data_IF_462863085456
#
_entry.id   IF_462863085456
#
_cell.length_a   1.000
_cell.length_b   1.000
_cell.length_c   1.000
_cell.angle_alpha   90.00
_cell.angle_beta   90.00
_cell.angle_gamma   90.00
#
_symmetry.space_group_name_H-M   'P 1'
#
loop_
_entity.id
_entity.type
_entity.pdbx_description
1 polymer ?
#
# COMPACT_ATOMS: atom_id res chain seq x y z
N UNK A 1 -4.21 -15.03 3.84
CA UNK A 1 -4.93 -15.09 5.44
C UNK A 1 -5.93 -14.53 5.46
N UNK A 2 -7.05 -14.92 5.49
CA UNK A 2 -7.68 -13.33 6.18
C UNK A 2 -7.79 -12.15 7.73
N UNK A 3 -7.75 -11.21 7.18
CA UNK A 3 -7.18 -9.83 8.38
C UNK A 3 -7.97 -10.69 9.48
N UNK A 4 -7.60 -10.62 10.61
CA UNK A 4 -8.37 -10.97 11.80
C UNK A 4 -9.70 -9.61 12.05
N UNK A 5 -10.94 -9.63 12.98
CA UNK A 5 -11.25 -8.39 13.18
C UNK A 5 -11.90 -8.92 14.78
N UNK A 6 -11.50 -7.51 15.67
CA UNK A 6 -11.26 -7.80 17.17
C UNK A 6 -12.32 -6.97 17.53
N UNK A 7 -13.05 -7.20 18.72
CA UNK A 7 -13.99 -6.38 19.47
C UNK A 7 -13.32 -6.01 20.79
N UNK A 8 -13.72 -4.31 20.62
CA UNK A 8 -12.76 -3.41 21.51
C UNK A 8 -13.51 -3.27 22.65
N UNK A 9 -14.13 -4.05 23.64
CA UNK A 9 -14.99 -4.00 24.42
C UNK A 9 -14.14 -3.20 25.81
N UNK A 10 -13.30 -3.57 25.77
CA UNK A 10 -12.25 -2.72 27.02
C UNK A 10 -12.43 -1.44 27.03
N UNK A 11 -11.70 -1.28 25.23
CA UNK A 11 -11.92 0.47 25.45
C UNK A 11 -13.39 0.93 25.43
N UNK A 12 -14.36 0.33 25.24
CA UNK A 12 -15.43 0.91 25.33
C UNK A 12 -15.87 1.42 26.56
N UNK A 13 -15.44 0.40 27.73
CA UNK A 13 -16.00 0.42 29.06
C UNK A 13 -15.21 1.64 29.17
N UNK A 14 -13.68 1.68 28.95
CA UNK A 14 -12.57 2.60 29.97
C UNK A 14 -13.64 3.90 29.21
N UNK A 15 -14.11 4.09 28.37
CA UNK A 15 -14.71 5.41 27.28
C UNK A 15 -15.74 5.83 27.75
N UNK A 16 -16.66 4.64 28.28
CA UNK A 16 -17.76 5.09 28.82
C UNK A 16 -18.80 4.70 27.66
N UNK A 17 -18.59 4.87 26.18
CA UNK A 17 -18.92 4.67 25.24
C UNK A 17 -20.59 3.57 24.91
N UNK A 18 -21.31 3.37 24.39
CA UNK A 18 -22.36 2.37 23.84
C UNK A 18 -21.70 1.80 22.94
N UNK A 19 -22.87 0.94 22.76
CA UNK A 19 -22.28 0.05 21.36
C UNK A 19 -21.39 -1.14 20.90
N UNK A 20 -20.95 -1.41 19.98
CA UNK A 20 -19.77 -1.89 19.67
C UNK A 20 -18.99 -1.66 18.76
N UNK A 21 -17.44 -1.65 18.90
CA UNK A 21 -16.46 -1.45 18.13
C UNK A 21 -15.25 -2.48 17.66
N UNK A 22 -15.28 -2.03 16.81
CA UNK A 22 -14.50 -3.57 16.06
C UNK A 22 -13.03 -3.00 15.21
N UNK A 23 -12.04 -3.42 15.70
CA UNK A 23 -10.56 -3.53 14.92
C UNK A 23 -10.35 -4.54 13.44
N UNK A 24 -11.01 -3.80 12.17
CA UNK A 24 -10.10 -4.92 11.41
C UNK A 24 -8.62 -4.57 11.44
N UNK A 25 -7.81 -5.77 11.90
CA UNK A 25 -6.26 -5.87 11.74
C UNK A 25 -5.37 -6.27 10.64
N UNK A 26 -5.53 -5.40 9.57
CA UNK A 26 -4.47 -5.38 8.21
C UNK A 26 -3.10 -5.09 8.74
N UNK A 27 -2.16 -5.86 9.12
CA UNK A 27 -0.66 -6.10 9.01
C UNK A 27 -0.34 -7.58 8.93
N UNK A 28 -1.00 -8.97 8.81
CA UNK A 28 -0.61 -10.07 8.31
C UNK A 28 0.48 -10.34 7.62
N UNK A 29 0.99 -8.91 6.42
CA UNK A 29 1.89 -9.09 5.78
C UNK A 29 3.38 -8.93 6.20
N UNK A 30 4.07 -9.19 5.23
CA UNK A 30 5.42 -9.21 5.44
C UNK A 30 6.41 -7.95 6.02
N UNK A 31 5.62 -6.38 5.68
CA UNK A 31 6.02 -5.71 6.47
C UNK A 31 5.33 -5.25 7.57
N UNK A 32 4.24 -5.81 8.13
CA UNK A 32 3.59 -5.61 9.22
C UNK A 32 2.73 -4.60 8.98
N UNK A 33 2.10 -3.89 7.89
CA UNK A 33 1.30 -2.72 7.44
C UNK A 33 0.49 -3.34 6.58
N UNK A 34 -0.71 -2.90 6.59
CA UNK A 34 -2.19 -3.05 5.29
C UNK A 34 -1.42 -2.24 3.48
N UNK A 35 -0.20 -2.03 3.86
CA UNK A 35 0.48 -1.45 2.48
C UNK A 35 0.78 -2.65 1.64
N UNK A 36 1.33 -3.98 2.41
CA UNK A 36 1.13 -5.07 1.62
C UNK A 36 -0.11 -5.90 1.07
N UNK A 37 -0.97 -5.62 1.28
CA UNK A 37 -2.31 -6.06 0.49
C UNK A 37 -2.66 -5.33 -0.54
N UNK A 38 -2.42 -3.64 -0.09
CA UNK A 38 -2.29 -3.26 -1.29
C UNK A 38 -1.89 -3.17 -2.57
N UNK A 39 -0.38 -2.99 -2.31
CA UNK A 39 0.63 -3.03 -2.94
C UNK A 39 1.07 -4.78 -4.17
N UNK A 40 0.60 -5.41 -3.30
CA UNK A 40 0.23 -6.80 -3.57
C UNK A 40 -1.31 -6.56 -4.89
N UNK A 41 -2.39 -6.19 -4.12
CA UNK A 41 -3.95 -6.00 -4.96
C UNK A 41 -3.61 -5.37 -6.07
N UNK A 42 -3.07 -3.90 -6.68
CA UNK A 42 -2.73 -2.81 -7.45
C UNK A 42 -2.09 -4.03 -8.54
N UNK A 43 -0.77 -4.48 -8.15
CA UNK A 43 0.19 -5.01 -9.15
C UNK A 43 -0.73 -6.30 -9.24
N UNK A 44 -1.55 -6.87 -9.58
CA UNK A 44 -2.68 -7.69 -9.60
C UNK A 44 -3.65 -7.32 -10.83
N UNK A 45 -3.83 -5.87 -10.02
CA UNK A 45 -5.17 -5.62 -11.05
C UNK A 45 -4.73 -4.80 -12.25
N UNK A 46 -3.34 -4.47 -11.74
CA UNK A 46 -2.52 -3.75 -13.36
C UNK A 46 -2.13 -4.65 -14.44
N UNK A 47 -1.62 -6.19 -13.72
CA UNK A 47 -1.57 -7.21 -14.73
C UNK A 47 -3.05 -7.99 -15.26
N UNK A 48 -3.67 -8.07 -14.89
CA UNK A 48 -5.24 -8.09 -15.43
C UNK A 48 -5.64 -7.28 -16.24
N UNK A 49 -5.52 -5.43 -16.05
CA UNK A 49 -5.82 -4.63 -17.16
C UNK A 49 -4.79 -4.61 -18.06
N UNK A 50 -3.80 -5.36 -18.08
CA UNK A 50 -2.60 -5.14 -19.30
C UNK A 50 -1.73 -4.15 -19.05
N UNK A 51 -1.79 -3.41 -17.88
CA UNK A 51 -1.33 -1.82 -17.76
C UNK A 51 0.54 -2.82 -17.31
N UNK A 52 0.38 -3.40 -16.81
CA UNK A 52 1.87 -3.78 -16.20
C UNK A 52 2.20 -5.52 -17.25
N UNK A 53 3.15 -5.46 -18.10
CA UNK A 53 3.59 -6.22 -18.80
C UNK A 53 4.60 -7.42 -17.62
N UNK A 54 4.52 -8.49 -18.22
CA UNK A 54 5.73 -9.79 -17.39
C UNK A 54 6.95 -9.22 -17.13
N UNK A 55 7.64 -9.05 -16.28
CA UNK A 55 8.66 -8.19 -16.54
C UNK A 55 8.99 -7.00 -16.29
N UNK A 56 8.49 -6.18 -16.43
CA UNK A 56 8.64 -4.36 -16.63
C UNK A 56 8.79 -4.08 -15.47
N UNK A 57 9.66 -3.71 -15.41
CA UNK A 57 10.08 -2.54 -14.51
C UNK A 57 9.18 -1.47 -13.95
N UNK A 58 8.69 -1.80 -12.76
CA UNK A 58 7.76 -0.63 -11.95
C UNK A 58 8.63 0.77 -11.14
N UNK A 59 8.01 1.78 -11.47
CA UNK A 59 8.76 2.76 -10.76
C UNK A 59 7.66 3.87 -9.97
N UNK A 60 8.01 3.89 -8.92
CA UNK A 60 7.46 4.55 -7.77
C UNK A 60 8.14 5.69 -7.27
N UNK A 61 7.35 7.06 -7.04
CA UNK A 61 7.49 8.19 -5.28
C UNK A 61 7.48 7.51 -4.40
N UNK A 62 7.92 6.83 -3.88
CA UNK A 62 7.82 6.16 -1.82
C UNK A 62 8.85 6.04 -1.60
N UNK A 63 8.95 6.33 0.03
CA UNK A 63 10.29 5.96 0.97
C UNK A 63 9.49 5.53 2.26
N UNK A 64 8.36 5.56 2.56
CA UNK A 64 7.43 4.79 3.71
C UNK A 64 6.91 3.10 3.49
N UNK A 65 6.12 2.84 4.24
CA UNK A 65 5.61 1.62 4.32
C UNK A 65 5.21 1.02 3.03
N UNK A 66 4.62 1.50 1.97
CA UNK A 66 3.92 1.61 0.66
C UNK A 66 5.03 1.17 0.13
N UNK A 67 6.28 1.81 -0.05
CA UNK A 67 7.51 1.88 -0.73
C UNK A 67 8.64 0.06 -0.61
N UNK A 68 8.20 -0.03 1.03
CA UNK A 68 8.86 -1.53 1.23
C UNK A 68 7.60 -2.83 0.98
N UNK A 69 6.48 -2.47 0.81
CA UNK A 69 5.41 -3.43 0.56
C UNK A 69 5.75 -3.84 -1.25
N UNK A 70 5.78 -2.65 -2.07
CA UNK A 70 5.98 -2.66 -3.38
C UNK A 70 7.15 -3.05 -3.67
N UNK A 71 8.34 -3.03 -2.94
CA UNK A 71 10.12 -3.63 -3.37
C UNK A 71 9.94 -4.94 -3.01
N UNK A 72 9.19 -5.44 -2.10
CA UNK A 72 8.94 -7.07 -1.47
C UNK A 72 7.72 -7.56 -2.50
N UNK A 73 6.75 -7.24 -2.45
CA UNK A 73 5.20 -7.53 -3.70
C UNK A 73 6.16 -7.47 -5.15
N UNK A 74 6.69 -6.33 -5.50
CA UNK A 74 7.09 -6.26 -6.99
C UNK A 74 8.75 -7.67 -7.44
N UNK A 75 9.30 -7.59 -6.10
CA UNK A 75 10.04 -8.60 -6.50
C UNK A 75 9.77 -10.31 -6.37
N UNK A 76 8.59 -10.22 -5.79
CA UNK A 76 8.00 -11.79 -5.27
C UNK A 76 7.21 -12.08 -6.70
N UNK A 77 6.88 -10.77 -7.66
CA UNK A 77 5.95 -11.02 -8.97
C UNK A 77 6.84 -11.06 -10.20
N UNK A 78 8.39 -10.93 -9.85
CA UNK A 78 9.26 -10.81 -11.00
C UNK A 78 9.29 -9.56 -11.83
N UNK A 79 9.09 -8.76 -11.09
CA UNK A 79 9.24 -6.98 -11.46
C UNK A 79 10.56 -6.50 -10.59
N UNK A 80 11.31 -5.85 -11.57
CA UNK A 80 12.36 -4.90 -10.68
C UNK A 80 11.71 -3.38 -9.95
N UNK A 81 12.07 -3.37 -9.07
CA UNK A 81 11.16 -2.33 -8.32
C UNK A 81 11.99 -1.16 -8.71
N UNK A 82 11.89 0.26 -8.54
CA UNK A 82 12.44 1.68 -8.97
C UNK A 82 11.76 2.25 -7.64
N UNK A 83 12.79 3.03 -7.04
CA UNK A 83 12.11 3.90 -6.27
C UNK A 83 12.59 5.58 -6.54
N UNK A 84 11.81 6.31 -6.29
CA UNK A 84 12.35 7.86 -6.27
C UNK A 84 11.96 8.87 -5.08
N UNK A 85 12.88 9.34 -4.74
CA UNK A 85 12.66 9.83 -3.07
C UNK A 85 13.80 11.56 -3.41
N UNK A 86 14.03 12.05 -2.66
CA UNK A 86 14.65 13.35 -2.50
C UNK A 86 15.97 12.31 -1.75
N UNK A 87 16.59 13.33 -1.80
CA UNK A 87 18.41 12.90 -1.75
C UNK A 87 18.50 12.66 -0.15
N UNK A 88 17.94 13.21 0.35
CA UNK A 88 18.14 13.95 1.94
C UNK A 88 17.27 12.71 3.28
N UNK A 89 16.51 11.81 2.25
CA UNK A 89 15.57 10.73 2.66
C UNK A 89 16.50 9.81 3.79
N UNK A 90 15.58 9.63 4.94
CA UNK A 90 16.86 8.93 5.89
C UNK A 90 17.52 7.74 5.84
N UNK A 91 18.52 7.61 5.36
CA UNK A 91 19.83 6.49 5.22
C UNK A 91 19.07 5.67 5.46
N UNK A 92 18.86 4.95 6.93
CA UNK A 92 18.34 3.78 7.22
C UNK A 92 17.52 2.84 6.53
N UNK A 93 16.93 4.28 5.92
CA UNK A 93 15.20 3.76 5.54
C UNK A 93 15.72 3.67 4.02
N UNK A 94 16.47 4.24 3.34
CA UNK A 94 16.93 3.76 2.08
C UNK A 94 18.15 2.39 2.02
N UNK A 95 18.68 2.45 2.91
CA UNK A 95 19.46 0.69 3.29
C UNK A 95 18.59 0.03 3.03
N UNK A 96 17.29 -0.01 3.85
CA UNK A 96 16.39 -1.27 3.92
C UNK A 96 15.77 -1.16 2.71
N UNK A 97 15.69 -0.78 1.69
CA UNK A 97 14.72 -0.58 0.74
C UNK A 97 15.76 -1.38 -0.04
N UNK A 98 16.93 -0.89 -0.39
CA UNK A 98 18.29 -1.90 -1.29
C UNK A 98 18.06 -3.13 -0.70
N UNK A 99 17.85 -3.41 0.56
CA UNK A 99 18.35 -4.71 1.07
C UNK A 99 17.24 -5.98 0.40
N UNK A 100 15.61 -5.15 0.43
CA UNK A 100 14.51 -5.46 0.10
C UNK A 100 14.85 -5.64 -1.60
N UNK A 101 15.78 -5.12 -2.22
CA UNK A 101 16.07 -5.54 -3.83
C UNK A 101 15.56 -4.78 -4.36
N UNK A 102 14.81 -3.24 -3.87
CA UNK A 102 14.54 -2.37 -4.91
C UNK A 102 16.25 -1.54 -5.54
N UNK A 103 15.54 -0.56 -6.53
CA UNK A 103 16.70 0.30 -7.00
C UNK A 103 16.58 2.08 -6.61
N UNK A 104 17.15 2.86 -6.04
CA UNK A 104 16.77 4.06 -5.52
C UNK A 104 17.48 4.91 -6.59
N UNK A 105 16.18 5.91 -7.35
CA UNK A 105 16.96 7.36 -7.92
C UNK A 105 16.41 8.27 -6.92
N UNK A 106 17.43 9.57 -7.01
CA UNK A 106 17.11 10.53 -6.28
C UNK A 106 17.03 11.88 -6.71
N UNK A 107 15.81 12.58 -6.53
CA UNK A 107 15.59 13.90 -6.83
C UNK A 107 16.23 14.85 -5.89
N UNK A 108 16.60 16.17 -6.36
CA UNK A 108 17.06 17.05 -5.37
C UNK A 108 16.28 17.47 -4.75
N UNK A 109 16.48 17.62 -2.78
CA UNK A 109 15.84 17.39 -1.58
C UNK A 109 15.31 18.93 -1.66
N UNK A 110 15.32 19.95 -2.29
CA UNK A 110 14.59 21.18 -2.13
C UNK A 110 13.42 21.03 -3.03
N UNK A 111 13.28 20.21 -3.87
CA UNK A 111 11.56 19.33 -4.53
C UNK A 111 10.68 18.58 -4.03
N UNK A 112 11.39 18.55 -2.72
CA UNK A 112 10.76 17.20 -1.73
C UNK A 112 10.16 16.22 -2.23
N UNK A 113 8.26 15.71 -2.01
CA UNK A 113 8.40 14.56 -2.40
C UNK A 113 7.60 14.72 -4.07
N UNK A 114 7.10 16.41 -4.55
CA UNK A 114 6.57 16.47 -5.30
C UNK A 114 8.19 16.42 -6.98
N UNK A 115 9.28 17.17 -6.32
CA UNK A 115 10.59 16.33 -7.16
C UNK A 115 10.78 14.85 -7.20
N UNK A 116 10.50 14.36 -6.77
CA UNK A 116 10.45 12.64 -6.55
C UNK A 116 9.62 12.16 -6.98
N UNK A 117 7.81 12.27 -7.51
CA UNK A 117 7.01 11.87 -8.24
C UNK A 117 7.34 12.72 -9.86
N UNK A 118 7.78 14.05 -10.13
CA UNK A 118 8.22 14.34 -11.64
C UNK A 118 9.27 13.12 -12.32
N UNK A 119 10.22 13.30 -11.20
CA UNK A 119 11.02 12.04 -11.50
C UNK A 119 10.92 10.69 -12.03
N UNK A 120 9.66 10.15 -11.06
CA UNK A 120 9.02 8.93 -11.72
C UNK A 120 8.43 9.02 -12.46
N UNK A 121 7.72 10.05 -13.07
CA UNK A 121 6.76 10.32 -13.99
C UNK A 121 7.52 10.31 -15.41
N UNK A 122 8.91 11.15 -15.29
CA UNK A 122 9.86 11.26 -16.13
C UNK A 122 10.12 10.50 -16.52
N UNK A 123 11.14 9.28 -16.05
CA UNK A 123 12.03 7.97 -16.01
C UNK A 123 10.96 7.08 -16.75
N UNK A 124 9.50 6.94 -16.03
CA UNK A 124 8.83 5.70 -16.61
C UNK A 124 8.20 6.20 -18.34
N UNK A 125 7.86 7.60 -18.72
CA UNK A 125 7.87 7.65 -20.06
C UNK A 125 9.15 7.64 -20.71
N UNK A 126 10.27 7.87 -20.34
CA UNK A 126 11.40 7.96 -21.13
C UNK A 126 11.62 6.39 -21.37
N UNK A 127 11.37 5.35 -20.45
CA UNK A 127 12.37 3.85 -20.20
C UNK A 127 10.87 3.15 -20.63
N UNK A 128 9.80 3.39 -20.91
CA UNK A 128 8.60 2.39 -21.07
C UNK A 128 8.43 1.31 -19.92
N UNK A 129 8.29 2.04 -18.60
CA UNK A 129 8.64 1.53 -17.31
C UNK A 129 7.04 1.74 -16.33
N UNK A 130 6.25 0.74 -15.84
CA UNK A 130 4.71 1.08 -15.37
C UNK A 130 5.14 1.91 -14.10
N UNK A 131 4.62 3.56 -14.74
CA UNK A 131 4.31 4.19 -13.20
C UNK A 131 3.64 3.65 -11.89
N UNK A 132 3.65 3.30 -11.06
CA UNK A 132 2.50 2.80 -10.22
C UNK A 132 1.35 3.67 -9.74
N UNK A 133 2.03 5.01 -9.61
CA UNK A 133 1.32 5.97 -9.06
C UNK A 133 0.45 6.43 -7.88
N UNK A 134 0.93 5.32 -6.81
CA UNK A 134 -0.64 4.88 -5.75
C UNK A 134 -1.20 5.65 -5.47
N UNK A 135 -1.00 7.06 -5.22
CA UNK A 135 -2.06 7.72 -4.55
C UNK A 135 -3.01 8.28 -5.64
N UNK A 136 -3.15 8.24 -6.82
CA UNK A 136 -3.81 8.49 -8.07
C UNK A 136 -4.27 7.56 -8.80
N UNK A 137 -4.16 6.46 -8.50
CA UNK A 137 -4.06 4.87 -9.16
C UNK A 137 -5.22 4.80 -9.08
N UNK A 138 -6.27 4.78 -9.66
CA UNK A 138 -8.01 3.83 -9.56
C UNK A 138 -7.89 2.84 -9.09
N UNK A 139 -6.61 1.82 -9.43
CA UNK A 139 -6.33 0.57 -9.01
C UNK A 139 -6.32 0.61 -7.65
N UNK A 140 -6.18 1.44 -6.88
CA UNK A 140 -5.83 1.38 -5.42
C UNK A 140 -7.35 1.34 -4.51
N UNK A 141 -7.98 2.09 -4.56
CA UNK A 141 -9.92 2.28 -4.24
C UNK A 141 -10.17 1.22 -5.14
N UNK A 142 -9.99 0.68 -6.16
CA UNK A 142 -10.62 -0.71 -6.84
C UNK A 142 -10.31 -1.80 -6.05
N UNK A 143 -8.98 -2.20 -5.42
CA UNK A 143 -8.83 -3.33 -4.57
C UNK A 143 -9.49 -3.03 -3.56
N UNK A 144 -9.88 -1.80 -2.57
CA UNK A 144 -10.88 -1.95 -1.48
C UNK A 144 -11.60 -2.28 -1.77
N UNK A 145 -12.68 -1.79 -2.59
CA UNK A 145 -13.96 -2.24 -3.21
C UNK A 145 -14.21 -3.49 -3.74
N UNK A 146 -12.90 -4.22 -4.10
CA UNK A 146 -13.09 -6.06 -5.06
C UNK A 146 -12.65 -6.71 -3.50
N UNK A 147 -11.76 -5.98 -2.50
CA UNK A 147 -11.12 -6.77 -1.60
C UNK A 147 -11.35 -6.75 -0.44
N UNK A 148 -11.12 -5.38 -0.01
CA UNK A 148 -11.11 -4.95 1.60
C UNK A 148 -12.52 -4.82 1.97
N UNK A 149 -13.31 -3.90 1.33
CA UNK A 149 -14.88 -4.01 1.96
C UNK A 149 -15.50 -5.45 1.84
N UNK A 150 -15.64 -6.57 0.71
CA UNK A 150 -15.91 -7.17 1.26
C UNK A 150 -15.68 -8.32 2.72
N UNK A 151 -14.07 -8.49 2.40
CA UNK A 151 -13.96 -9.34 3.82
C UNK A 151 -13.77 -8.47 5.09
N UNK A 152 -14.40 -6.99 5.35
CA UNK A 152 -14.62 -6.47 6.18
C UNK A 152 -16.55 -7.01 6.94
N UNK A 153 -16.93 -7.25 5.70
CA UNK A 153 -18.35 -7.11 5.65
C UNK A 153 -18.70 -8.90 5.99
N UNK A 154 -17.63 -9.72 5.57
CA UNK A 154 -17.69 -11.14 5.76
C UNK A 154 -17.32 -11.19 7.55
N UNK A 155 -16.04 -10.68 8.00
CA UNK A 155 -15.99 -10.50 9.20
C UNK A 155 -16.22 -10.27 10.34
N UNK A 156 -17.09 -8.98 9.90
CA UNK A 156 -18.67 -9.00 10.79
C UNK A 156 -19.54 -9.41 10.74
N UNK A 157 -20.06 -10.29 9.79
CA UNK A 157 -21.49 -11.33 9.79
C UNK A 157 -21.00 -12.52 10.22
N UNK A 158 -19.34 -13.08 10.51
CA UNK A 158 -19.17 -14.14 11.42
C UNK A 158 -19.58 -13.32 12.94
N UNK A 159 -19.40 -12.07 13.66
CA UNK A 159 -19.80 -11.65 14.75
C UNK A 159 -21.71 -11.57 14.61
N UNK A 160 -22.28 -11.92 13.66
CA UNK A 160 -23.83 -12.19 13.92
C UNK A 160 -24.56 -10.97 13.58
N UNK A 161 -23.41 -9.88 13.01
CA UNK A 161 -23.88 -8.53 12.57
C UNK A 161 -24.17 -8.23 10.67
N UNK A 162 -24.87 -7.50 10.23
CA UNK A 162 -25.46 -7.85 8.76
C UNK A 162 -24.47 -6.71 8.01
N UNK A 163 -24.55 -5.61 8.92
CA UNK A 163 -24.01 -4.28 8.81
C UNK A 163 -23.53 -3.49 9.89
N UNK A 164 -22.08 -2.38 9.48
CA UNK A 164 -21.72 -1.30 10.01
C UNK A 164 -22.52 -0.13 10.13
N UNK A 165 -22.87 0.53 11.01
CA UNK A 165 -22.96 2.19 11.29
C UNK A 165 -22.31 3.22 10.50
N UNK A 166 -20.79 2.67 11.08
CA UNK A 166 -19.98 3.58 10.58
C UNK A 166 -18.59 2.87 10.42
N UNK A 167 -17.63 3.33 9.63
CA UNK A 167 -16.31 2.94 9.15
C UNK A 167 -15.56 3.84 9.39
N UNK A 168 -14.57 3.83 10.30
CA UNK A 168 -13.79 5.13 10.73
C UNK A 168 -11.75 4.41 10.20
N UNK A 169 -11.79 5.19 9.31
CA UNK A 169 -10.02 4.71 8.85
C UNK A 169 -9.09 6.63 8.61
N UNK A 170 -7.99 6.37 8.73
CA UNK A 170 -6.94 7.24 8.75
C UNK A 170 -6.97 7.66 7.78
N UNK A 171 -7.02 8.58 6.86
CA UNK A 171 -6.73 9.23 5.50
C UNK A 171 -5.10 9.95 5.68
N UNK A 172 -4.49 10.36 5.00
CA UNK A 172 -3.24 10.74 4.74
C UNK A 172 -3.25 11.93 3.51
#
# INVERSE_FOLDING_TARGET
>A
VPCPIVELRGYLAACGLKGRLYAYLDYNGPTGTSRDSVAEGMLALAAEKHKLLPGQPIIEAASGSFAMALALAGRTAGHPVVLTMPEDAPALRQEYLLRLGAQILHSPAQRGLAGARALAETTAAEKGWYYMNWLANDDNPEYHRRVTGPAIVQAISREGRSLVDTITVGVG
#
